data_IF_898748727685
#
_entry.id   IF_898748727685
#
_cell.length_a   1.000
_cell.length_b   1.000
_cell.length_c   1.000
_cell.angle_alpha   90.00
_cell.angle_beta   90.00
_cell.angle_gamma   90.00
#
_symmetry.space_group_name_H-M   'P 1'
#
loop_
_entity.id
_entity.type
_entity.pdbx_description
1 polymer ?
#
# COMPACT_ATOMS: atom_id res chain seq x y z
N UNK A 1 23.38 0.06 10.68
CA UNK A 1 22.55 1.20 10.84
C UNK A 1 21.50 1.20 9.99
N UNK A 2 20.53 1.46 10.69
CA UNK A 2 19.29 1.70 10.59
C UNK A 2 18.52 2.75 9.40
N UNK A 3 17.84 2.64 8.39
CA UNK A 3 17.45 4.00 7.42
C UNK A 3 16.81 5.09 8.04
N UNK A 4 15.87 4.79 9.17
CA UNK A 4 15.33 5.56 9.83
C UNK A 4 16.48 6.36 10.96
N UNK A 5 17.43 5.91 11.38
CA UNK A 5 18.45 6.72 12.26
C UNK A 5 19.40 7.51 11.55
N UNK A 6 19.31 7.26 9.94
CA UNK A 6 19.72 7.97 9.41
C UNK A 6 19.45 8.90 8.50
N UNK A 7 18.49 9.25 8.48
CA UNK A 7 17.11 9.85 8.02
C UNK A 7 17.14 10.95 9.57
N UNK A 8 17.73 10.90 10.80
CA UNK A 8 17.74 11.97 11.67
C UNK A 8 19.10 12.30 12.24
N UNK A 9 19.81 11.94 11.33
CA UNK A 9 21.32 12.70 11.04
C UNK A 9 21.02 14.01 10.84
N UNK A 10 22.01 14.83 10.69
CA UNK A 10 22.13 16.15 10.62
C UNK A 10 22.40 16.30 8.76
N UNK A 11 22.90 15.32 8.86
CA UNK A 11 23.65 15.05 7.02
C UNK A 11 22.93 13.30 6.59
N UNK A 12 21.99 13.49 6.39
CA UNK A 12 21.17 11.84 6.30
C UNK A 12 22.06 11.10 4.83
N UNK A 13 22.68 12.37 3.83
CA UNK A 13 22.91 11.68 2.92
C UNK A 13 22.03 11.86 1.68
N UNK A 14 22.19 11.24 0.58
CA UNK A 14 21.83 11.33 -1.00
C UNK A 14 20.52 10.77 -0.70
N UNK A 15 19.12 11.02 -0.61
CA UNK A 15 18.10 10.27 -0.97
C UNK A 15 18.15 9.73 -2.54
N UNK A 16 18.11 8.53 -2.49
CA UNK A 16 17.46 8.03 -4.35
C UNK A 16 16.56 7.60 -4.02
N UNK A 17 15.41 7.74 -5.41
CA UNK A 17 14.03 7.53 -5.43
C UNK A 17 13.94 6.45 -6.59
N UNK A 18 13.47 5.40 -6.71
CA UNK A 18 13.52 5.11 -7.54
C UNK A 18 11.80 3.91 -8.13
N UNK A 19 11.73 3.66 -9.26
CA UNK A 19 10.08 3.90 -9.11
C UNK A 19 10.11 2.38 -9.98
N UNK A 20 8.99 1.55 -10.12
CA UNK A 20 8.68 0.62 -10.45
C UNK A 20 7.37 0.23 -10.61
N UNK A 21 6.98 0.48 -12.09
CA UNK A 21 5.72 0.32 -12.65
C UNK A 21 5.31 -1.07 -12.93
N UNK A 22 4.76 -1.91 -12.71
CA UNK A 22 4.03 -3.14 -13.11
C UNK A 22 2.69 -3.64 -13.60
N UNK A 23 2.88 -3.67 -14.81
CA UNK A 23 1.58 -4.00 -16.05
C UNK A 23 1.73 -5.32 -15.90
N UNK A 24 2.44 -5.99 -15.22
CA UNK A 24 2.43 -7.88 -15.96
C UNK A 24 0.87 -8.33 -15.83
N UNK A 25 -0.36 -7.75 -14.74
CA UNK A 25 -1.51 -7.94 -14.67
C UNK A 25 -2.13 -7.55 -16.25
N UNK A 26 -1.33 -6.63 -17.28
CA UNK A 26 -2.13 -6.67 -18.28
C UNK A 26 -1.50 -7.07 -19.70
N UNK A 27 -0.77 -7.87 -18.97
CA UNK A 27 0.19 -8.31 -20.77
C UNK A 27 1.30 -7.65 -20.71
N UNK A 28 1.94 -6.60 -19.85
CA UNK A 28 2.94 -6.20 -20.22
C UNK A 28 4.28 -7.14 -20.14
N UNK A 29 5.29 -7.32 -20.89
CA UNK A 29 6.59 -8.24 -20.51
C UNK A 29 7.23 -8.25 -19.35
N UNK A 30 7.47 -6.75 -19.02
CA UNK A 30 8.29 -6.55 -17.72
C UNK A 30 8.16 -5.46 -17.37
N UNK A 31 8.31 -5.81 -15.58
CA UNK A 31 8.37 -4.39 -14.60
C UNK A 31 9.21 -3.26 -15.53
N UNK A 32 8.47 -2.04 -15.76
CA UNK A 32 9.22 -0.98 -16.09
C UNK A 32 10.20 -0.29 -14.47
N UNK A 33 11.76 -0.27 -14.82
CA UNK A 33 11.42 0.10 -13.19
C UNK A 33 12.66 1.64 -14.26
N UNK A 34 12.33 2.63 -13.38
CA UNK A 34 13.24 3.95 -13.62
C UNK A 34 13.36 4.89 -12.77
N UNK A 35 14.58 5.48 -12.86
CA UNK A 35 14.55 6.71 -12.19
C UNK A 35 15.18 8.40 -12.17
N UNK A 36 15.05 9.63 -11.52
CA UNK A 36 15.11 10.62 -12.22
C UNK A 36 16.57 11.17 -12.05
N UNK A 37 17.17 10.58 -11.01
CA UNK A 37 18.22 10.99 -10.92
C UNK A 37 19.62 11.27 -11.57
N UNK A 38 20.34 12.06 -11.55
CA UNK A 38 21.21 12.76 -12.79
C UNK A 38 22.69 11.98 -12.01
N UNK A 39 23.49 11.46 -12.48
CA UNK A 39 24.29 10.95 -11.75
C UNK A 39 25.53 11.12 -12.91
N UNK A 40 27.09 12.24 -12.34
CA UNK A 40 28.11 12.50 -12.82
C UNK A 40 28.70 11.62 -13.34
N UNK A 41 28.84 11.78 -14.62
CA UNK A 41 30.61 10.70 -15.16
C UNK A 41 31.74 10.88 -14.63
N UNK A 42 32.68 10.17 -14.39
CA UNK A 42 33.71 9.91 -14.01
C UNK A 42 34.78 10.42 -15.26
N UNK A 43 35.75 11.30 -14.93
CA UNK A 43 36.93 11.84 -15.87
C UNK A 43 37.53 10.82 -16.70
N UNK A 44 37.43 9.80 -16.39
CA UNK A 44 38.06 8.70 -17.08
C UNK A 44 37.09 8.33 -18.05
N UNK A 45 35.66 8.25 -17.98
CA UNK A 45 34.48 7.77 -18.75
C UNK A 45 34.34 8.70 -19.70
N UNK A 46 34.66 10.12 -19.29
CA UNK A 46 34.75 11.11 -20.03
C UNK A 46 35.52 11.30 -21.09
N UNK A 47 36.51 11.13 -20.66
CA UNK A 47 38.20 11.29 -21.21
C UNK A 47 37.78 10.00 -22.08
N UNK A 48 37.08 8.42 -22.33
CA UNK A 48 36.77 7.17 -22.86
C UNK A 48 35.73 8.13 -24.12
N UNK A 49 34.90 8.90 -23.50
CA UNK A 49 33.87 9.34 -24.76
C UNK A 49 34.39 10.32 -25.82
N UNK A 50 36.02 10.89 -26.26
CA UNK A 50 36.29 11.65 -26.71
C UNK A 50 36.24 13.04 -25.69
N UNK A 51 35.74 13.50 -24.75
CA UNK A 51 35.81 14.33 -23.79
C UNK A 51 34.32 14.99 -23.86
N UNK A 52 33.63 14.68 -24.42
CA UNK A 52 31.79 15.18 -24.51
C UNK A 52 31.22 14.52 -23.35
N UNK A 53 31.02 14.75 -22.92
CA UNK A 53 29.46 14.26 -21.35
C UNK A 53 28.68 14.07 -22.18
N UNK A 54 28.30 14.89 -23.50
CA UNK A 54 26.56 14.87 -23.54
C UNK A 54 26.89 13.38 -24.86
N UNK A 55 27.51 12.87 -25.00
CA UNK A 55 27.68 11.66 -25.86
C UNK A 55 27.24 10.40 -25.07
N UNK A 56 27.71 10.15 -23.57
CA UNK A 56 27.35 9.05 -22.65
C UNK A 56 25.92 9.04 -22.31
N UNK A 57 25.43 7.93 -22.23
CA UNK A 57 23.59 7.79 -21.64
C UNK A 57 23.82 8.12 -20.45
N UNK A 58 22.94 8.61 -20.00
CA UNK A 58 22.83 8.71 -18.69
C UNK A 58 22.47 7.33 -17.79
N UNK A 59 23.65 7.34 -16.55
CA UNK A 59 23.66 6.04 -15.70
C UNK A 59 22.44 5.26 -14.99
N UNK A 60 22.69 4.04 -15.26
CA UNK A 60 21.47 3.20 -14.32
C UNK A 60 21.66 3.75 -13.12
N UNK A 61 20.76 2.79 -11.88
CA UNK A 61 21.31 2.51 -10.41
C UNK A 61 20.57 0.96 -10.73
N UNK A 62 21.21 0.75 -9.85
CA UNK A 62 21.19 -1.20 -9.65
C UNK A 62 20.60 -0.94 -8.32
N UNK A 63 19.60 -1.45 -7.96
CA UNK A 63 18.62 -1.83 -6.74
C UNK A 63 18.40 -3.41 -6.64
N UNK A 64 18.75 -3.64 -5.35
CA UNK A 64 18.05 -5.45 -5.04
C UNK A 64 17.87 -6.35 -6.23
N UNK A 65 19.15 -5.71 -6.91
CA UNK A 65 20.03 -6.53 -8.18
C UNK A 65 19.07 -6.72 -9.24
N UNK A 66 18.01 -5.53 -9.37
CA UNK A 66 17.26 -4.58 -10.50
C UNK A 66 18.02 -3.69 -11.45
N UNK A 67 18.15 -3.25 -12.84
CA UNK A 67 18.56 -2.49 -13.00
C UNK A 67 17.68 -1.12 -13.12
N UNK A 68 17.68 -0.13 -12.66
CA UNK A 68 16.33 1.14 -13.13
C UNK A 68 17.25 1.54 -13.68
N UNK A 69 16.67 2.24 -15.17
CA UNK A 69 16.83 2.77 -16.21
C UNK A 69 16.90 4.33 -15.90
N UNK A 70 18.00 5.63 -16.24
CA UNK A 70 17.82 6.89 -16.16
C UNK A 70 16.46 7.31 -17.21
N UNK A 71 15.53 7.89 -16.42
CA UNK A 71 14.38 8.19 -17.45
C UNK A 71 13.71 9.47 -16.33
N UNK A 72 13.42 10.65 -16.95
CA UNK A 72 13.08 11.87 -16.24
C UNK A 72 11.97 11.98 -16.21
N UNK A 73 11.52 11.64 -14.97
CA UNK A 73 10.26 11.77 -13.67
C UNK A 73 10.20 12.45 -12.58
N UNK A 74 9.02 12.90 -12.43
CA UNK A 74 8.47 13.37 -11.29
C UNK A 74 7.35 13.03 -10.64
N UNK A 75 7.41 12.64 -9.24
CA UNK A 75 6.03 12.59 -8.28
C UNK A 75 6.11 13.41 -7.30
N UNK A 76 4.80 13.99 -7.65
CA UNK A 76 4.23 15.35 -6.40
C UNK A 76 3.10 14.88 -6.01
N UNK A 77 2.80 15.49 -4.42
CA UNK A 77 1.97 14.56 -3.60
C UNK A 77 1.87 13.52 -2.91
N UNK A 78 2.94 13.34 -2.69
CA UNK A 78 3.22 11.70 -1.86
C UNK A 78 3.17 11.93 -0.56
N UNK A 79 2.95 12.94 -0.08
CA UNK A 79 3.37 13.37 1.47
C UNK A 79 2.01 12.80 2.42
N UNK A 80 2.34 12.45 3.39
CA UNK A 80 0.65 11.88 4.43
C UNK A 80 0.60 12.78 4.82
N UNK A 81 -0.74 13.45 4.54
CA UNK A 81 -1.26 14.35 5.50
C UNK A 81 -1.62 13.90 6.48
N UNK A 82 -1.83 14.47 7.95
CA UNK A 82 -2.06 14.59 9.18
C UNK A 82 -3.97 14.72 9.20
N UNK A 83 -4.34 15.35 8.20
CA UNK A 83 -5.69 15.56 8.38
C UNK A 83 -6.65 14.47 7.85
N UNK A 84 -6.30 13.11 7.90
CA UNK A 84 -6.79 12.00 7.15
C UNK A 84 -7.46 11.86 5.90
N UNK A 85 -6.89 12.74 4.87
CA UNK A 85 -7.28 13.00 3.42
C UNK A 85 -6.44 12.10 2.77
N UNK A 86 -6.75 11.38 1.86
CA UNK A 86 -6.06 9.91 0.94
C UNK A 86 -5.14 11.07 0.06
N UNK A 87 -4.17 10.73 0.06
CA UNK A 87 -2.83 11.59 -1.15
C UNK A 87 -2.93 10.77 -2.28
N UNK A 88 -3.26 12.04 -2.99
CA UNK A 88 -3.62 11.38 -5.05
C UNK A 88 -2.42 11.93 -5.19
N UNK A 89 -1.27 11.55 -5.32
CA UNK A 89 0.28 11.75 -5.79
C UNK A 89 -0.16 11.41 -7.84
N UNK A 90 0.73 12.29 -8.16
CA UNK A 90 0.58 12.88 -9.70
C UNK A 90 2.17 11.94 -9.86
N UNK A 91 2.18 11.36 -10.63
CA UNK A 91 3.30 11.05 -11.45
C UNK A 91 3.56 11.19 -12.77
N UNK A 92 4.40 12.38 -13.12
CA UNK A 92 4.69 13.04 -14.42
C UNK A 92 6.00 12.08 -15.32
N UNK A 93 6.17 11.72 -16.57
CA UNK A 93 7.08 10.99 -17.03
C UNK A 93 7.10 11.57 -18.25
N UNK A 94 8.43 11.69 -18.69
CA UNK A 94 8.99 12.23 -19.62
C UNK A 94 8.40 11.56 -21.22
N UNK A 95 8.04 12.29 -21.91
CA UNK A 95 6.99 11.55 -23.23
C UNK A 95 8.22 11.30 -24.56
N UNK A 96 9.45 10.78 -24.13
CA UNK A 96 10.65 11.39 -25.17
C UNK A 96 10.22 9.85 -26.38
N UNK A 97 10.69 10.72 -27.71
CA UNK A 97 10.16 9.94 -28.79
C UNK A 97 8.68 9.22 -28.48
N UNK A 98 7.48 9.41 -27.83
CA UNK A 98 6.60 8.88 -27.86
C UNK A 98 6.30 7.88 -27.29
N UNK A 99 7.12 6.95 -26.98
CA UNK A 99 7.38 5.86 -25.92
C UNK A 99 6.20 5.51 -24.79
N UNK A 100 5.88 6.69 -24.33
CA UNK A 100 4.96 6.71 -23.17
C UNK A 100 3.64 6.36 -23.58
N UNK A 101 3.25 6.97 -24.74
CA UNK A 101 2.35 7.48 -25.72
C UNK A 101 1.89 6.08 -26.43
N UNK A 102 2.45 5.47 -26.82
CA UNK A 102 2.93 3.92 -27.31
C UNK A 102 2.23 2.39 -26.54
N UNK A 103 3.32 2.65 -25.22
CA UNK A 103 2.65 2.31 -23.86
C UNK A 103 1.18 2.33 -23.67
N UNK A 104 0.81 3.68 -23.59
CA UNK A 104 -0.47 4.01 -23.02
C UNK A 104 -1.43 3.44 -24.31
N UNK A 105 -1.20 3.81 -25.57
CA UNK A 105 -2.22 2.91 -26.55
C UNK A 105 -2.18 1.53 -26.37
N UNK A 106 -1.12 0.70 -25.97
CA UNK A 106 -0.79 -0.07 -26.21
C UNK A 106 -1.87 -1.17 -24.85
N UNK A 107 -2.17 -0.39 -23.96
CA UNK A 107 -2.17 -1.60 -22.77
C UNK A 107 -3.27 -0.47 -21.36
N UNK A 108 -4.50 0.00 -22.39
CA UNK A 108 -5.05 0.71 -21.83
C UNK A 108 -4.59 1.80 -20.69
N UNK A 109 -3.77 2.96 -21.14
CA UNK A 109 -3.53 3.78 -20.38
C UNK A 109 -2.82 3.32 -19.10
N UNK A 110 -2.28 2.25 -18.99
CA UNK A 110 -1.81 1.33 -18.11
C UNK A 110 -2.72 1.93 -16.75
N UNK A 111 -3.79 1.71 -16.91
CA UNK A 111 -5.10 1.80 -15.74
C UNK A 111 -4.79 0.56 -14.53
N UNK A 112 -4.78 1.11 -13.64
CA UNK A 112 -4.26 -0.20 -12.85
C UNK A 112 -3.37 -0.85 -12.84
N UNK A 113 -1.97 -0.11 -13.08
CA UNK A 113 -1.01 -0.37 -13.33
C UNK A 113 -0.21 -0.58 -11.60
N UNK A 114 0.20 -1.17 -10.88
CA UNK A 114 0.67 -1.27 -9.76
C UNK A 114 2.17 -0.48 -9.46
N UNK A 115 2.11 0.74 -9.17
CA UNK A 115 3.49 1.69 -8.75
C UNK A 115 4.25 1.47 -7.93
N UNK A 116 5.14 0.92 -7.66
CA UNK A 116 5.72 1.01 -5.98
C UNK A 116 6.98 1.94 -6.12
N UNK A 117 7.29 2.98 -5.41
CA UNK A 117 8.08 3.83 -4.79
C UNK A 117 8.81 3.29 -3.81
N UNK A 118 10.67 2.99 -4.39
CA UNK A 118 11.82 2.80 -3.84
C UNK A 118 12.20 4.22 -3.08
N UNK A 119 12.15 4.74 -1.74
CA UNK A 119 12.88 5.22 -1.30
C UNK A 119 14.07 4.92 -0.53
N UNK A 120 15.37 5.18 -0.58
CA UNK A 120 16.11 4.54 0.16
C UNK A 120 17.76 5.86 0.14
N UNK A 121 18.83 5.56 0.21
CA UNK A 121 19.56 6.30 0.63
C UNK A 121 20.85 5.94 -0.05
N UNK A 122 21.76 6.77 -0.74
CA UNK A 122 22.81 6.30 -1.93
C UNK A 122 23.36 5.03 -1.21
N UNK A 123 23.92 5.54 0.30
CA UNK A 123 25.21 4.49 0.62
C UNK A 123 24.81 2.96 0.82
N UNK A 124 23.37 2.71 0.74
CA UNK A 124 22.70 1.26 0.65
C UNK A 124 22.76 0.64 -0.90
N UNK A 125 22.70 1.47 -1.98
CA UNK A 125 22.74 1.18 -3.30
C UNK A 125 23.65 -0.41 -3.50
N UNK A 126 23.28 -1.13 -4.24
CA UNK A 126 24.00 -2.30 -4.59
C UNK A 126 25.36 -1.91 -5.14
N UNK A 127 26.73 -2.64 -4.50
CA UNK A 127 27.78 -2.74 -4.86
C UNK A 127 28.42 -2.08 -6.46
N UNK A 128 27.39 -2.71 -7.86
CA UNK A 128 27.51 -2.33 -8.96
C UNK A 128 27.52 -0.74 -9.12
N UNK A 129 26.59 0.32 -7.90
CA UNK A 129 26.81 1.31 -8.91
C UNK A 129 28.59 2.06 -8.42
N UNK A 130 28.89 1.33 -7.83
CA UNK A 130 30.32 1.79 -6.94
C UNK A 130 31.32 0.99 -7.90
N UNK A 131 32.62 1.77 -8.74
CA UNK A 131 33.51 1.10 -9.15
C UNK A 131 34.38 -0.11 -8.03
N UNK A 132 34.26 0.86 -6.74
CA UNK A 132 35.00 -0.32 -5.24
C UNK A 132 34.36 -1.13 -4.90
N UNK A 133 32.82 -1.28 -5.31
CA UNK A 133 32.46 -2.25 -4.65
C UNK A 133 31.62 -1.51 -3.42
N UNK A 134 30.22 -1.74 -3.07
CA UNK A 134 29.80 -1.21 -1.61
C UNK A 134 29.32 -1.88 -0.33
N UNK A 135 30.38 -1.68 0.55
CA UNK A 135 30.59 -2.70 1.91
C UNK A 135 29.15 -2.25 2.42
N UNK A 136 28.58 -1.23 2.42
CA UNK A 136 27.46 -1.24 3.12
C UNK A 136 26.35 -1.15 2.23
N UNK A 137 26.25 -1.57 1.14
CA UNK A 137 24.88 -2.20 0.60
C UNK A 137 24.26 -2.79 1.40
N UNK A 138 22.80 -3.30 1.50
CA UNK A 138 21.49 -3.47 2.21
C UNK A 138 20.53 -3.12 1.69
N UNK A 139 19.52 -4.28 0.64
CA UNK A 139 18.66 -4.05 0.10
C UNK A 139 17.20 -3.93 0.94
N UNK A 140 17.53 -4.09 2.54
CA UNK A 140 16.77 -3.85 3.11
C UNK A 140 15.53 -2.52 3.53
N UNK A 141 17.33 -1.75 3.48
CA UNK A 141 17.28 -0.14 4.53
C UNK A 141 16.60 0.62 2.76
N UNK A 142 15.05 0.63 3.03
CA UNK A 142 14.13 1.13 2.01
C UNK A 142 12.64 1.67 2.99
N UNK A 143 12.18 2.59 2.31
CA UNK A 143 10.69 3.16 2.24
C UNK A 143 10.05 2.45 1.26
N UNK A 144 9.18 1.93 1.43
CA UNK A 144 8.10 1.23 0.19
C UNK A 144 6.65 2.15 0.37
N UNK A 145 6.36 3.02 -1.05
CA UNK A 145 5.07 3.03 -0.59
C UNK A 145 4.74 2.72 -2.07
N UNK A 146 3.67 2.19 -2.48
CA UNK A 146 2.73 1.41 -3.43
C UNK A 146 1.41 2.34 -3.99
N UNK A 147 1.24 2.12 -4.86
CA UNK A 147 0.24 3.22 -5.13
C UNK A 147 -0.26 2.54 -6.84
N UNK A 148 -1.50 2.58 -7.53
CA UNK A 148 -2.40 2.24 -8.57
C UNK A 148 -2.59 3.20 -9.45
N UNK A 149 -2.11 3.28 -10.94
CA UNK A 149 -2.73 4.43 -12.02
C UNK A 149 -4.45 3.84 -11.31
N UNK A 150 -4.84 5.37 -11.35
CA UNK A 150 -6.05 5.64 -11.53
C UNK A 150 -6.56 6.08 -12.84
N UNK A 151 -5.57 7.18 -13.09
CA UNK A 151 -6.20 7.89 -14.28
C UNK A 151 -4.90 8.21 -15.32
N UNK A 152 -4.86 8.66 -16.33
CA UNK A 152 -3.91 9.48 -17.29
C UNK A 152 -5.05 11.01 -17.36
N UNK A 153 -4.01 11.64 -16.49
CA UNK A 153 -4.48 12.97 -16.52
C UNK A 153 -4.26 14.13 -17.33
N UNK A 154 -3.18 14.10 -17.82
CA UNK A 154 -2.24 14.71 -18.95
C UNK A 154 -1.55 14.00 -20.12
N UNK A 155 -1.17 14.12 -21.33
CA UNK A 155 -0.85 13.42 -22.14
C UNK A 155 -0.43 14.50 -22.78
N UNK A 156 0.85 14.87 -23.60
CA UNK A 156 1.31 16.31 -24.24
C UNK A 156 2.29 15.08 -24.72
N UNK A 157 3.22 15.62 -25.92
CA UNK A 157 4.47 15.24 -26.82
C UNK A 157 5.62 15.34 -25.80
N UNK A 158 5.76 15.95 -25.06
CA UNK A 158 6.65 16.41 -23.48
C UNK A 158 6.58 15.45 -22.26
N UNK A 159 5.64 15.24 -22.04
CA UNK A 159 4.83 14.80 -20.71
C UNK A 159 3.49 13.68 -20.55
N UNK A 160 4.04 12.71 -20.16
CA UNK A 160 2.31 12.31 -19.66
C UNK A 160 2.51 12.47 -18.09
N UNK A 161 1.54 12.22 -17.63
CA UNK A 161 0.98 12.61 -16.14
C UNK A 161 -0.02 11.73 -15.70
N UNK A 162 -0.09 10.56 -14.58
CA UNK A 162 -0.79 9.86 -14.02
C UNK A 162 -1.41 10.23 -12.55
N UNK A 163 -2.67 10.35 -12.58
CA UNK A 163 -3.19 10.42 -11.09
C UNK A 163 -2.82 9.08 -10.50
N UNK A 164 -2.45 8.87 -9.27
CA UNK A 164 -2.17 7.65 -8.64
C UNK A 164 -3.28 7.65 -7.47
N UNK A 165 -3.60 6.38 -6.79
CA UNK A 165 -4.72 6.49 -5.70
C UNK A 165 -3.92 5.08 -4.90
N UNK A 166 -4.27 5.15 -3.26
CA UNK A 166 -3.63 4.92 -2.46
C UNK A 166 -4.61 3.17 -2.89
N UNK A 167 -3.79 2.19 -2.30
CA UNK A 167 -4.51 0.61 -2.30
C UNK A 167 -5.35 0.42 -0.91
N UNK A 168 -4.90 2.02 -0.44
CA UNK A 168 -6.08 1.81 1.11
C UNK A 168 -7.57 2.57 0.34
N UNK A 169 -7.43 3.17 -0.57
CA UNK A 169 -8.68 3.93 -0.90
C UNK A 169 -9.07 3.40 -2.26
N UNK A 170 -9.98 2.42 -1.52
CA UNK A 170 -10.33 1.24 -2.52
C UNK A 170 -12.41 1.15 -1.61
N UNK A 171 -12.94 2.04 -2.69
CA UNK A 171 -14.20 2.68 -2.20
C UNK A 171 -15.10 1.83 -1.80
N UNK A 172 -15.79 1.48 -0.82
CA UNK A 172 -16.86 0.93 0.14
C UNK A 172 -15.57 0.64 1.19
N UNK A 173 -14.58 0.18 1.04
CA UNK A 173 -13.96 0.15 2.34
C UNK A 173 -13.89 0.77 4.07
N UNK A 174 -14.80 -0.14 4.61
CA UNK A 174 -15.07 0.86 6.12
C UNK A 174 -14.55 -0.03 6.74
N UNK A 175 -13.16 0.94 7.44
CA UNK A 175 -12.48 0.87 8.68
C UNK A 175 -12.20 2.12 9.31
N UNK A 176 -12.65 1.26 10.73
CA UNK A 176 -12.43 0.12 10.88
C UNK A 176 -13.67 -0.88 10.23
N UNK A 177 -13.20 -2.06 9.54
CA UNK A 177 -14.24 -3.31 9.73
C UNK A 177 -15.26 -3.82 10.47
N UNK A 178 -15.43 -3.15 11.69
CA UNK A 178 -15.98 -3.55 12.94
C UNK A 178 -17.04 -2.41 13.24
N UNK A 179 -17.97 -2.47 12.28
CA UNK A 179 -19.68 -1.67 12.63
C UNK A 179 -19.84 -1.11 14.11
N UNK A 180 -20.38 -0.13 15.04
CA UNK A 180 -20.60 -0.22 16.19
C UNK A 180 -22.04 -0.52 16.50
N UNK A 181 -22.66 -1.90 16.79
CA UNK A 181 -23.88 -2.42 16.70
C UNK A 181 -24.04 -2.63 17.69
N UNK A 182 -25.56 -2.19 18.40
CA UNK A 182 -26.15 -2.25 19.86
C UNK A 182 -26.35 -3.97 19.88
N UNK A 183 -26.59 -4.60 18.68
CA UNK A 183 -26.42 -6.15 18.82
C UNK A 183 -25.01 -7.01 18.41
N UNK A 184 -24.82 -7.83 19.16
CA UNK A 184 -23.73 -9.12 19.10
C UNK A 184 -23.45 -9.10 18.02
N UNK A 185 -22.04 -9.14 17.16
CA UNK A 185 -21.07 -8.98 15.93
C UNK A 185 -21.44 -10.73 15.88
N UNK A 186 -20.93 -11.51 16.62
CA UNK A 186 -20.78 -12.81 16.57
C UNK A 186 -22.29 -13.37 15.76
N UNK A 187 -23.41 -13.10 16.60
CA UNK A 187 -24.60 -13.44 15.94
C UNK A 187 -24.79 -12.96 14.67
N UNK A 188 -24.22 -11.75 14.11
CA UNK A 188 -24.80 -10.99 12.98
C UNK A 188 -23.71 -12.00 11.44
N UNK A 189 -22.85 -12.60 12.51
CA UNK A 189 -22.08 -13.48 11.56
C UNK A 189 -21.98 -14.50 11.34
N UNK A 190 -23.13 -15.35 11.95
CA UNK A 190 -23.92 -16.40 12.18
C UNK A 190 -22.53 -17.00 12.64
N UNK A 191 -21.48 -16.66 13.75
CA UNK A 191 -20.87 -17.39 14.77
C UNK A 191 -21.33 -17.40 16.01
N UNK A 192 -22.59 -18.00 16.34
CA UNK A 192 -22.89 -18.13 17.80
C UNK A 192 -22.84 -19.53 17.99
N UNK A 193 -22.73 -19.71 19.37
CA UNK A 193 -21.74 -21.49 19.55
C UNK A 193 -20.62 -21.53 18.89
N UNK A 194 -19.85 -20.89 18.18
CA UNK A 194 -18.87 -21.64 17.34
C UNK A 194 -17.38 -21.29 18.25
N UNK A 195 -17.33 -21.36 19.06
CA UNK A 195 -15.74 -20.90 20.10
C UNK A 195 -15.49 -19.68 19.47
N UNK A 196 -15.57 -19.24 18.09
CA UNK A 196 -14.76 -17.73 17.51
C UNK A 196 -15.73 -16.68 17.98
N UNK A 197 -15.15 -16.03 19.11
CA UNK A 197 -15.97 -14.72 19.76
C UNK A 197 -17.59 -15.59 20.33
N UNK A 198 -18.02 -16.22 19.86
CA UNK A 198 -18.95 -16.74 20.74
C UNK A 198 -18.90 -18.21 21.71
N UNK A 199 -18.48 -18.55 22.72
CA UNK A 199 -18.21 -19.45 23.11
C UNK A 199 -19.11 -20.31 24.20
N UNK A 200 -20.69 -19.71 23.84
CA UNK A 200 -21.78 -21.15 24.55
C UNK A 200 -21.19 -22.02 23.75
N UNK A 201 -21.34 -22.71 24.93
CA UNK A 201 -21.53 -24.23 25.38
C UNK A 201 -22.49 -24.95 26.12
N UNK A 202 -23.36 -24.29 26.70
CA UNK A 202 -24.58 -24.29 27.73
C UNK A 202 -25.45 -25.60 26.98
N UNK A 203 -25.94 -26.10 28.10
CA UNK A 203 -27.45 -26.88 28.10
C UNK A 203 -28.82 -26.20 28.01
N UNK A 204 -28.44 -25.14 28.20
CA UNK A 204 -30.04 -24.10 28.03
C UNK A 204 -29.79 -23.60 26.80
N UNK A 205 -31.13 -23.80 26.20
CA UNK A 205 -31.83 -23.36 24.70
C UNK A 205 -32.78 -22.50 25.12
N UNK A 206 -32.77 -21.32 23.92
CA UNK A 206 -33.49 -20.28 23.98
C UNK A 206 -34.16 -19.93 22.41
N UNK A 207 -35.22 -19.53 22.09
CA UNK A 207 -35.73 -19.01 21.03
C UNK A 207 -35.39 -17.81 20.90
N UNK A 208 -35.65 -16.96 19.32
CA UNK A 208 -35.56 -15.70 18.93
C UNK A 208 -35.86 -14.78 20.15
N UNK A 209 -36.88 -15.21 20.55
CA UNK A 209 -37.56 -14.34 21.83
C UNK A 209 -37.44 -14.05 22.87
N UNK A 210 -36.00 -15.30 23.20
CA UNK A 210 -35.25 -15.60 24.57
C UNK A 210 -36.32 -16.86 25.18
N UNK A 211 -37.01 -17.46 25.16
CA UNK A 211 -37.99 -18.47 25.29
C UNK A 211 -37.74 -19.77 25.41
N UNK A 212 -37.32 -20.40 26.65
CA UNK A 212 -36.66 -21.75 27.31
C UNK A 212 -37.53 -22.60 26.20
N UNK A 213 -36.43 -23.66 25.56
CA UNK A 213 -36.79 -24.57 24.41
C UNK A 213 -36.23 -25.74 24.99
N UNK A 214 -36.71 -26.92 24.72
CA UNK A 214 -36.01 -28.32 25.23
C UNK A 214 -35.29 -29.04 23.79
N UNK A 215 -35.36 -28.32 22.61
CA UNK A 215 -34.97 -28.91 21.34
C UNK A 215 -34.06 -27.91 21.08
N UNK A 216 -32.37 -28.36 20.86
CA UNK A 216 -31.25 -27.76 20.47
C UNK A 216 -31.55 -27.27 18.84
N UNK A 217 -32.57 -27.47 18.19
CA UNK A 217 -32.83 -27.21 16.62
C UNK A 217 -33.14 -25.70 16.67
N UNK A 218 -33.80 -25.62 17.75
CA UNK A 218 -34.42 -24.62 18.07
C UNK A 218 -33.87 -23.11 18.88
N UNK A 219 -32.78 -23.61 19.55
CA UNK A 219 -31.99 -22.69 19.99
C UNK A 219 -31.49 -21.30 18.70
N UNK A 220 -31.76 -20.45 19.00
CA UNK A 220 -31.40 -19.19 18.15
C UNK A 220 -31.00 -17.93 19.36
N UNK A 221 -29.92 -16.89 18.98
CA UNK A 221 -29.64 -15.99 19.90
C UNK A 221 -29.72 -14.89 18.80
N UNK A 222 -31.01 -13.67 19.77
CA UNK A 222 -31.15 -12.67 18.72
C UNK A 222 -30.07 -11.69 18.88
N UNK A 223 -28.99 -11.90 19.27
CA UNK A 223 -27.76 -10.73 19.45
C UNK A 223 -27.68 -9.76 20.78
N UNK A 224 -28.91 -9.75 21.51
CA UNK A 224 -29.11 -8.94 22.34
C UNK A 224 -28.35 -8.87 23.45
N UNK A 225 -27.99 -8.10 24.17
CA UNK A 225 -27.23 -7.87 25.50
C UNK A 225 -27.72 -9.14 26.47
N UNK A 226 -29.60 -8.58 26.72
CA UNK A 226 -30.49 -9.79 27.82
C UNK A 226 -30.08 -11.40 26.86
N UNK A 227 -29.99 -11.42 25.48
CA UNK A 227 -29.80 -12.86 25.26
C UNK A 227 -28.82 -13.38 25.96
N UNK A 228 -27.57 -12.98 25.62
CA UNK A 228 -26.09 -13.44 26.37
C UNK A 228 -26.18 -13.66 27.89
N UNK A 229 -26.50 -12.27 28.72
CA UNK A 229 -26.73 -12.38 29.96
C UNK A 229 -28.02 -13.91 30.44
N UNK A 230 -28.89 -14.07 29.68
CA UNK A 230 -29.41 -15.03 30.17
C UNK A 230 -28.67 -16.56 29.62
N UNK A 231 -28.06 -16.84 28.80
CA UNK A 231 -27.08 -17.71 28.25
C UNK A 231 -26.06 -18.07 29.56
N UNK A 232 -25.23 -17.06 29.56
CA UNK A 232 -24.02 -16.98 30.46
C UNK A 232 -24.07 -17.13 31.85
N UNK A 233 -24.98 -16.11 32.66
CA UNK A 233 -25.54 -15.79 33.96
C UNK A 233 -25.19 -14.26 33.50
N UNK A 234 -25.98 -13.78 34.56
CA UNK A 234 -26.07 -12.50 34.88
C UNK A 234 -25.11 -11.63 35.00
N UNK A 235 -24.27 -12.43 35.89
CA UNK A 235 -22.82 -12.05 37.06
C UNK A 235 -21.64 -12.77 36.55
N UNK A 236 -21.51 -13.05 35.67
CA UNK A 236 -20.42 -13.99 34.16
C UNK A 236 -20.08 -12.61 33.16
N UNK A 237 -18.66 -12.85 33.13
CA UNK A 237 -18.02 -12.13 31.92
C UNK A 237 -18.87 -12.64 30.74
N UNK A 238 -19.18 -11.82 30.02
CA UNK A 238 -20.02 -12.11 28.74
C UNK A 238 -19.37 -12.02 27.31
N UNK A 239 -18.87 -12.79 26.50
CA UNK A 239 -18.35 -13.07 24.97
C UNK A 239 -19.21 -11.98 24.23
N UNK A 240 -19.85 -11.32 24.57
CA UNK A 240 -21.06 -9.95 23.99
C UNK A 240 -20.30 -9.28 22.95
N UNK A 241 -20.26 -9.31 21.94
CA UNK A 241 -19.71 -8.65 20.64
C UNK A 241 -20.47 -7.45 20.31
N UNK A 242 -20.87 -6.63 21.09
CA UNK A 242 -21.87 -5.89 20.32
C UNK A 242 -21.56 -4.62 21.60
N UNK A 243 -21.65 -3.93 21.08
CA UNK A 243 -21.84 -1.85 22.32
C UNK A 243 -23.45 -1.41 22.06
N UNK A 244 -23.77 -1.64 23.85
CA UNK A 244 -24.99 -1.18 23.79
C UNK A 244 -25.24 0.10 23.91
N UNK A 245 -24.49 0.67 24.67
CA UNK A 245 -24.55 2.22 24.63
C UNK A 245 -25.20 2.87 23.29
N UNK A 246 -24.37 2.61 22.03
CA UNK A 246 -24.66 2.89 20.80
C UNK A 246 -27.00 3.12 20.47
N UNK A 247 -27.61 2.37 21.03
CA UNK A 247 -28.98 2.62 21.40
C UNK A 247 -29.21 3.60 22.30
N UNK A 248 -28.58 4.27 22.71
CA UNK A 248 -28.71 5.54 23.62
C UNK A 248 -28.35 6.95 22.76
N UNK A 249 -27.77 6.56 21.35
CA UNK A 249 -26.87 7.60 20.69
C UNK A 249 -28.07 8.04 19.18
N UNK A 250 -29.25 8.20 19.74
CA UNK A 250 -30.25 8.93 18.71
C UNK A 250 -30.64 10.31 19.08
N UNK A 251 -30.20 10.75 18.29
CA UNK A 251 -30.47 11.80 18.04
C UNK A 251 -31.85 12.39 16.87
#
# INVERSE_FOLDING_TARGET
MSLNSDYQKLEPGNVVRLFDVDGTAFGVSDVLRFHAHNIAHTADEIAAAGGDENKLPAKSIWWQGQEYNAWPCQIEGIETATDGTSAQPTLSVANLDSSITALCLAYDDLLQAKVTVHDTLAQYLDAQNFPAGNPSADPTQEKLKVFYIDAKSTETNEVVAFTLSSPMDLQGLMIPTRQLHSLCTWCIRNKYRSGDGCDYAGTRYFDKHNNPVNDPSLDECPGTLTACKLRHGEGNELPFGGFPGTSLIRS
#
